data_IF_774573588843
#
_entry.id   IF_774573588843
#
_cell.length_a   1.000
_cell.length_b   1.000
_cell.length_c   1.000
_cell.angle_alpha   90.00
_cell.angle_beta   90.00
_cell.angle_gamma   90.00
#
_symmetry.space_group_name_H-M   'P 1'
#
loop_
_entity.id
_entity.type
_entity.pdbx_description
1 polymer ?
#
# COMPACT_ATOMS: atom_id res chain seq x y z
N UNK A 1 -25.08 -23.15 -80.16
CA UNK A 1 -23.88 -23.33 -79.44
C UNK A 1 -23.25 -22.01 -78.86
N UNK A 2 -24.49 -20.98 -77.86
CA UNK A 2 -23.92 -20.25 -77.10
C UNK A 2 -24.67 -20.13 -75.95
N UNK A 3 -24.94 -20.49 -74.95
CA UNK A 3 -25.69 -20.17 -73.40
C UNK A 3 -25.33 -21.40 -72.75
N UNK A 4 -24.07 -21.44 -72.09
CA UNK A 4 -23.65 -22.42 -70.34
C UNK A 4 -22.46 -21.35 -70.00
N UNK A 5 -22.64 -20.20 -69.59
CA UNK A 5 -21.24 -19.61 -68.83
C UNK A 5 -22.31 -18.38 -68.24
N UNK A 6 -23.28 -18.49 -67.35
CA UNK A 6 -23.62 -17.12 -66.62
C UNK A 6 -24.33 -18.28 -65.08
N UNK A 7 -23.66 -18.91 -65.03
CA UNK A 7 -24.26 -19.25 -63.23
C UNK A 7 -23.14 -19.32 -62.14
N UNK A 8 -21.72 -18.52 -62.30
CA UNK A 8 -21.40 -18.97 -60.85
C UNK A 8 -20.31 -17.55 -60.28
N UNK A 9 -21.81 -16.70 -60.01
CA UNK A 9 -21.37 -15.42 -59.29
C UNK A 9 -22.24 -15.50 -58.04
N UNK A 10 -22.31 -15.62 -57.02
CA UNK A 10 -22.32 -15.33 -55.70
C UNK A 10 -22.85 -16.49 -54.66
N UNK A 11 -21.73 -17.08 -54.04
CA UNK A 11 -21.73 -17.66 -52.93
C UNK A 11 -20.59 -17.21 -52.03
N UNK A 12 -19.86 -16.05 -52.57
CA UNK A 12 -19.57 -15.23 -51.21
C UNK A 12 -19.54 -14.77 -50.43
N UNK A 13 -20.59 -13.68 -50.22
CA UNK A 13 -21.11 -12.93 -49.29
C UNK A 13 -21.32 -13.24 -47.83
N UNK A 14 -22.13 -13.94 -47.31
CA UNK A 14 -22.61 -14.57 -46.43
C UNK A 14 -21.27 -15.38 -45.41
N UNK A 15 -20.08 -15.65 -46.03
CA UNK A 15 -18.83 -15.90 -44.72
C UNK A 15 -17.97 -14.98 -44.67
N UNK A 16 -18.48 -13.85 -45.77
CA UNK A 16 -17.52 -12.02 -45.27
C UNK A 16 -18.04 -11.40 -43.65
N UNK A 17 -19.37 -11.71 -44.33
CA UNK A 17 -20.20 -11.41 -42.55
C UNK A 17 -19.63 -12.12 -41.47
N UNK A 18 -20.27 -13.02 -41.52
CA UNK A 18 -19.78 -14.43 -40.48
C UNK A 18 -18.48 -13.74 -39.93
N UNK A 19 -17.38 -13.58 -40.67
CA UNK A 19 -16.18 -13.35 -40.30
C UNK A 19 -16.09 -12.02 -39.75
N UNK A 20 -16.42 -10.81 -40.42
CA UNK A 20 -16.24 -9.87 -39.63
C UNK A 20 -17.35 -9.37 -38.41
N UNK A 21 -18.46 -10.02 -38.18
CA UNK A 21 -19.21 -10.40 -37.23
C UNK A 21 -18.28 -10.83 -36.34
N UNK A 22 -17.64 -12.29 -35.71
CA UNK A 22 -16.92 -13.14 -35.49
C UNK A 22 -15.57 -12.01 -34.59
N UNK A 23 -14.90 -11.26 -35.37
CA UNK A 23 -13.70 -10.53 -35.22
C UNK A 23 -13.82 -9.59 -34.65
N UNK A 24 -15.48 -8.88 -34.62
CA UNK A 24 -16.05 -7.78 -33.10
C UNK A 24 -16.36 -8.20 -32.51
N UNK A 25 -16.64 -9.55 -32.39
CA UNK A 25 -16.92 -9.96 -30.71
C UNK A 25 -15.89 -10.38 -30.10
N UNK A 26 -14.62 -10.70 -30.79
CA UNK A 26 -13.39 -11.29 -29.74
C UNK A 26 -12.54 -9.49 -29.39
N UNK A 27 -13.22 -8.44 -29.64
CA UNK A 27 -12.54 -7.10 -29.19
C UNK A 27 -13.52 -6.33 -28.20
N UNK A 28 -14.42 -7.12 -27.30
CA UNK A 28 -14.71 -6.97 -25.70
C UNK A 28 -14.32 -7.58 -24.84
N UNK A 29 -13.31 -8.42 -25.07
CA UNK A 29 -12.73 -8.49 -23.87
C UNK A 29 -11.68 -7.50 -22.89
N UNK A 30 -13.00 -7.20 -22.22
CA UNK A 30 -12.54 -6.04 -21.25
C UNK A 30 -11.13 -7.07 -20.09
N UNK A 31 -10.13 -6.11 -20.32
CA UNK A 31 -8.70 -6.42 -20.28
C UNK A 31 -9.19 -6.56 -18.32
N UNK A 32 -9.26 -7.50 -17.82
CA UNK A 32 -9.68 -7.56 -15.97
C UNK A 32 -8.54 -7.48 -15.65
N UNK A 33 -7.80 -6.70 -15.33
CA UNK A 33 -6.92 -6.06 -14.82
C UNK A 33 -6.51 -7.16 -13.92
N UNK A 34 -5.55 -7.68 -13.57
CA UNK A 34 -5.23 -8.02 -11.53
C UNK A 34 -4.87 -7.22 -10.92
N UNK A 35 -5.57 -7.67 -10.00
CA UNK A 35 -5.71 -7.03 -8.43
C UNK A 35 -4.44 -6.46 -8.10
N UNK A 36 -4.50 -5.00 -7.92
CA UNK A 36 -2.87 -4.53 -7.46
C UNK A 36 -2.78 -5.31 -6.06
N UNK A 37 -1.21 -5.50 -5.86
CA UNK A 37 -0.94 -5.84 -4.19
C UNK A 37 -0.54 -5.21 -3.57
N UNK A 38 -0.87 -4.96 -2.68
CA UNK A 38 -0.45 -3.68 -1.47
C UNK A 38 0.43 -4.76 -0.89
N UNK A 39 1.61 -4.51 -0.17
CA UNK A 39 2.49 -4.78 0.82
C UNK A 39 2.79 -3.82 2.34
N UNK A 40 2.23 -4.51 3.37
CA UNK A 40 1.93 -3.36 4.05
C UNK A 40 3.53 -3.86 5.41
N UNK A 41 4.75 -3.04 5.13
CA UNK A 41 5.56 -3.26 6.28
C UNK A 41 5.59 -2.53 7.35
N UNK A 42 5.20 -2.86 8.09
CA UNK A 42 5.04 -2.51 9.78
C UNK A 42 5.07 -2.89 10.88
N UNK A 43 5.23 -2.72 12.13
CA UNK A 43 5.01 -3.29 13.52
C UNK A 43 3.96 -3.47 14.10
N UNK A 44 3.98 -3.42 15.09
CA UNK A 44 2.55 -3.69 16.11
C UNK A 44 1.76 -2.84 15.47
N UNK A 45 1.71 -1.93 15.12
CA UNK A 45 0.72 -0.74 14.87
C UNK A 45 0.11 -1.13 13.76
N UNK A 46 0.83 -2.07 12.79
CA UNK A 46 0.14 -2.59 11.74
C UNK A 46 -0.27 -4.20 11.42
N UNK A 47 0.16 -4.62 12.79
CA UNK A 47 0.45 -6.08 12.92
C UNK A 47 -0.72 -6.48 13.88
N UNK A 48 -2.02 -6.08 14.45
CA UNK A 48 -3.06 -5.84 15.30
C UNK A 48 -2.24 -6.78 16.92
N UNK A 49 -1.54 -6.02 16.91
CA UNK A 49 -0.58 -6.12 18.30
C UNK A 49 -1.64 -6.25 19.65
N UNK A 50 -2.39 -7.29 20.59
CA UNK A 50 -3.47 -6.64 21.22
C UNK A 50 -4.79 -6.24 20.88
N UNK A 51 -4.85 -6.83 20.02
CA UNK A 51 -6.47 -7.06 18.96
C UNK A 51 -6.72 -8.45 18.57
N UNK A 52 -8.03 -8.47 18.82
CA UNK A 52 -8.99 -9.27 17.90
C UNK A 52 -8.29 -9.12 15.96
N UNK A 53 -8.13 -10.50 15.64
CA UNK A 53 -8.07 -9.86 14.73
C UNK A 53 -8.94 -10.19 13.80
N UNK A 54 -8.91 -8.92 12.53
CA UNK A 54 -9.52 -8.23 12.12
C UNK A 54 -10.10 -6.75 12.68
N UNK A 55 -9.45 -6.50 13.42
CA UNK A 55 -10.33 -4.80 14.19
C UNK A 55 -9.06 -4.04 13.83
N UNK A 56 -7.55 -4.29 13.31
CA UNK A 56 -6.86 -3.12 13.37
C UNK A 56 -7.25 -2.39 11.51
N UNK A 57 -6.82 -1.66 11.45
CA UNK A 57 -6.43 -0.10 10.28
C UNK A 57 -6.50 -0.98 9.29
N UNK A 58 -5.22 -2.26 8.90
CA UNK A 58 -4.89 -2.83 8.05
C UNK A 58 -6.18 -3.46 7.58
N UNK A 59 -6.96 -4.34 8.31
CA UNK A 59 -7.94 -5.09 7.82
C UNK A 59 -9.36 -4.34 7.86
N UNK A 60 -9.52 -3.14 8.29
CA UNK A 60 -10.10 -2.55 8.02
C UNK A 60 -10.12 -1.86 6.37
N UNK A 61 -8.95 -1.27 6.04
CA UNK A 61 -8.49 -1.13 4.94
C UNK A 61 -9.01 -2.42 3.94
N UNK A 62 -8.60 -3.38 3.94
CA UNK A 62 -9.10 -4.57 2.98
C UNK A 62 -10.57 -4.64 3.15
N UNK A 63 -11.41 -4.33 4.39
CA UNK A 63 -12.69 -4.03 3.76
C UNK A 63 -13.23 -3.15 2.98
N UNK A 64 -12.63 -1.71 2.90
CA UNK A 64 -13.09 -0.85 2.52
C UNK A 64 -12.27 -1.40 0.78
N UNK A 65 -11.33 -1.39 0.79
CA UNK A 65 -11.51 -2.02 -0.94
C UNK A 65 -12.21 -2.92 -1.22
N UNK A 66 -12.98 -3.98 -0.49
CA UNK A 66 -13.68 -4.87 -0.98
C UNK A 66 -15.27 -3.82 -1.11
N UNK A 67 -15.52 -3.01 -0.25
CA UNK A 67 -16.49 -2.05 -0.22
C UNK A 67 -16.83 -1.26 -1.71
N UNK A 68 -15.71 -0.74 -1.92
CA UNK A 68 -15.51 0.02 -2.73
C UNK A 68 -14.87 -0.55 -4.31
N UNK A 69 -14.98 -1.76 -4.30
CA UNK A 69 -14.83 -2.55 -5.60
C UNK A 69 -13.37 -2.58 -6.08
N UNK A 70 -12.23 -2.06 -5.17
CA UNK A 70 -11.27 -1.73 -6.38
C UNK A 70 -10.70 -2.81 -6.34
N UNK A 71 -10.07 -2.85 -7.01
CA UNK A 71 -9.23 -4.07 -8.19
C UNK A 71 -7.83 -3.98 -7.27
N UNK A 72 -7.51 -4.49 -5.73
CA UNK A 72 -6.23 -4.46 -5.12
C UNK A 72 -6.81 -5.64 -3.76
N UNK A 73 -5.49 -6.21 -3.22
CA UNK A 73 -5.71 -7.23 -2.26
C UNK A 73 -4.42 -6.50 -1.37
N UNK A 74 -4.32 -6.91 0.00
CA UNK A 74 -3.83 -6.20 0.80
C UNK A 74 -2.67 -7.54 1.23
N UNK A 75 -1.44 -7.66 0.97
CA UNK A 75 -0.62 -8.65 1.88
C UNK A 75 -0.05 -7.61 2.93
N UNK A 76 -0.45 -8.50 4.38
CA UNK A 76 0.06 -7.33 5.81
C UNK A 76 1.34 -8.32 6.55
N UNK A 77 2.65 -7.77 6.12
CA UNK A 77 3.81 -8.37 6.61
C UNK A 77 4.55 -7.51 7.67
N UNK A 78 3.67 -6.69 8.26
CA UNK A 78 3.98 -6.39 9.28
C UNK A 78 4.28 -7.34 10.84
N UNK A 79 5.73 -7.08 11.52
CA UNK A 79 5.92 -7.30 12.59
C UNK A 79 6.08 -6.76 14.00
N UNK A 80 5.72 -6.96 15.01
CA UNK A 80 5.44 -6.35 16.03
C UNK A 80 7.06 -6.24 16.35
N UNK A 81 7.46 -5.05 17.12
CA UNK A 81 8.72 -4.60 17.71
C UNK A 81 9.57 -4.47 16.28
N UNK A 82 9.55 -4.45 15.38
CA UNK A 82 9.85 -4.09 14.02
C UNK A 82 10.47 -3.06 14.22
N UNK A 83 12.38 -2.70 14.04
CA UNK A 83 12.59 -1.93 13.39
C UNK A 83 13.19 -1.49 11.99
N UNK A 84 13.37 -0.12 11.60
CA UNK A 84 13.70 0.11 9.96
C UNK A 84 14.59 -0.61 9.47
N UNK A 85 15.75 -1.05 10.67
CA UNK A 85 16.99 -2.32 10.13
C UNK A 85 16.30 -3.72 9.75
N UNK A 86 15.16 -4.15 10.41
CA UNK A 86 14.80 -5.37 10.73
C UNK A 86 14.17 -5.40 9.32
N UNK A 87 13.16 -4.59 9.22
CA UNK A 87 12.15 -4.23 7.89
C UNK A 87 12.95 -3.85 6.57
N UNK A 88 13.67 -3.13 6.29
CA UNK A 88 15.26 -3.17 5.39
C UNK A 88 15.71 -5.04 5.26
N UNK A 89 16.03 -5.56 6.16
CA UNK A 89 16.79 -6.89 6.01
C UNK A 89 15.49 -8.06 4.92
N UNK A 90 13.92 -7.82 5.46
CA UNK A 90 12.90 -8.71 5.37
C UNK A 90 12.73 -8.32 3.46
N UNK A 91 12.78 -6.82 3.11
CA UNK A 91 12.01 -6.51 2.23
C UNK A 91 12.52 -7.28 1.05
N UNK A 92 13.50 -7.50 0.53
CA UNK A 92 14.20 -7.81 -0.26
C UNK A 92 13.32 -9.44 -1.05
N UNK A 93 13.04 -10.27 0.59
CA UNK A 93 12.54 -11.33 -0.26
C UNK A 93 10.68 -11.39 0.01
N UNK A 94 10.29 -9.90 0.43
CA UNK A 94 8.97 -9.74 0.52
C UNK A 94 8.89 -9.51 -1.02
N UNK A 95 9.45 -8.27 -1.56
CA UNK A 95 9.06 -7.95 -3.00
C UNK A 95 9.65 -9.24 -3.87
N UNK A 96 10.51 -9.94 -4.18
CA UNK A 96 10.60 -11.27 -4.99
C UNK A 96 9.76 -12.14 -4.72
N UNK A 97 8.49 -12.07 -3.73
CA UNK A 97 7.38 -12.90 -2.98
C UNK A 97 5.92 -12.60 -3.73
N UNK A 98 5.96 -11.15 -3.13
CA UNK A 98 4.69 -10.85 -3.62
C UNK A 98 4.19 -9.82 -5.01
N UNK A 99 5.29 -9.36 -5.20
CA UNK A 99 5.43 -8.85 -6.57
C UNK A 99 4.55 -7.00 -6.17
N UNK A 100 4.79 -6.49 -4.86
CA UNK A 100 4.15 -5.59 -5.22
C UNK A 100 3.71 -4.18 -6.28
N UNK A 101 3.04 -3.56 -6.33
CA UNK A 101 2.48 -2.45 -7.01
C UNK A 101 2.57 -1.40 -6.28
N UNK A 102 2.53 -1.36 -5.20
CA UNK A 102 2.69 -0.33 -3.46
C UNK A 102 2.97 -1.08 -2.43
N UNK A 103 3.83 -0.47 -1.69
CA UNK A 103 4.53 -0.80 -0.57
C UNK A 103 4.43 0.39 0.16
N UNK A 104 3.41 0.27 1.50
CA UNK A 104 3.15 0.98 2.91
C UNK A 104 4.06 0.56 3.74
N UNK A 105 4.72 2.14 4.00
CA UNK A 105 6.39 1.67 5.03
C UNK A 105 5.62 2.64 6.15
N UNK A 106 5.44 1.43 7.23
CA UNK A 106 5.28 1.99 8.75
C UNK A 106 5.98 1.63 9.52
N UNK A 107 7.17 2.68 9.19
CA UNK A 107 8.37 2.12 10.58
C UNK A 107 9.29 3.16 10.97
N UNK A 108 9.90 3.16 11.79
CA UNK A 108 10.70 3.85 12.81
C UNK A 108 9.99 3.98 13.88
N UNK A 109 8.83 3.46 14.55
CA UNK A 109 8.48 3.56 15.66
C UNK A 109 9.65 3.20 17.11
N UNK A 110 9.86 1.93 17.00
CA UNK A 110 10.48 1.28 17.23
C UNK A 110 12.11 2.05 17.80
N UNK A 111 12.55 2.37 16.62
CA UNK A 111 13.63 2.90 16.22
C UNK A 111 13.44 4.02 17.35
N UNK A 112 13.00 5.26 17.20
CA UNK A 112 12.00 5.79 17.91
C UNK A 112 12.08 5.63 19.30
N UNK A 113 11.24 4.65 20.04
CA UNK A 113 11.33 4.43 21.24
C UNK A 113 12.30 3.46 21.78
N UNK A 114 12.92 3.29 20.73
CA UNK A 114 14.77 2.90 21.74
C UNK A 114 15.76 3.97 21.34
N UNK A 115 15.47 5.18 21.09
CA UNK A 115 16.28 6.05 20.82
C UNK A 115 17.33 5.94 20.14
N UNK A 116 17.47 5.26 19.18
CA UNK A 116 18.05 4.89 18.13
C UNK A 116 18.11 6.03 17.02
N UNK A 117 19.66 6.35 16.37
CA UNK A 117 20.13 7.29 15.75
C UNK A 117 18.98 7.90 14.95
N UNK A 118 18.37 8.76 14.41
CA UNK A 118 17.75 9.02 13.63
C UNK A 118 18.03 9.02 12.19
N UNK A 119 19.26 9.78 12.21
CA UNK A 119 20.20 9.33 10.79
C UNK A 119 19.76 7.68 10.61
N UNK A 120 20.01 6.88 11.11
CA UNK A 120 20.05 5.83 10.74
C UNK A 120 18.69 4.55 10.27
N UNK A 121 17.83 5.48 11.14
CA UNK A 121 16.72 5.10 10.89
C UNK A 121 16.43 5.76 9.28
N UNK A 122 16.26 7.04 8.60
CA UNK A 122 16.11 7.50 7.62
C UNK A 122 16.52 6.90 7.06
N UNK A 123 18.04 6.45 7.21
CA UNK A 123 19.03 5.74 5.59
C UNK A 123 18.35 4.32 5.65
N UNK A 124 18.14 3.54 6.73
CA UNK A 124 17.10 2.31 6.38
C UNK A 124 15.61 2.47 5.79
N UNK A 125 15.27 3.24 5.82
CA UNK A 125 13.79 3.93 5.15
C UNK A 125 14.19 4.36 3.36
N UNK A 126 14.97 5.06 2.97
CA UNK A 126 15.68 5.41 2.52
C UNK A 126 15.93 4.22 1.31
N UNK A 127 16.35 3.38 1.76
CA UNK A 127 17.32 1.89 1.00
C UNK A 127 15.99 1.20 0.86
N UNK A 128 14.73 0.70 1.94
CA UNK A 128 13.69 0.21 1.83
C UNK A 128 12.85 0.77 0.44
N UNK A 129 12.73 2.30 0.52
CA UNK A 129 12.58 2.99 -0.84
C UNK A 129 12.81 2.95 -1.80
N UNK A 130 14.24 2.77 -1.87
CA UNK A 130 14.73 2.65 -3.44
C UNK A 130 14.60 1.12 -4.10
N UNK A 131 14.64 0.18 -3.13
CA UNK A 131 14.61 -1.15 -3.22
C UNK A 131 12.97 -1.18 -3.48
N UNK A 132 12.50 -0.83 -3.05
CA UNK A 132 10.63 -0.58 -4.22
C UNK A 132 10.76 -0.39 -5.23
N UNK A 133 11.26 0.96 -5.41
CA UNK A 133 11.70 1.43 -7.01
C UNK A 133 12.78 0.94 -7.98
N UNK A 134 13.03 0.11 -7.19
CA UNK A 134 14.02 -0.88 -8.38
C UNK A 134 12.90 -2.21 -8.71
N UNK A 135 11.93 -2.51 -7.83
CA UNK A 135 11.23 -3.50 -8.02
C UNK A 135 9.45 -3.15 -8.49
N UNK A 136 9.62 -1.93 -9.16
CA UNK A 136 8.59 -1.06 -9.89
C UNK A 136 7.55 -0.70 -8.93
N UNK A 137 7.68 -0.90 -7.75
CA UNK A 137 6.26 -0.79 -6.76
C UNK A 137 6.91 0.93 -6.09
N UNK A 138 5.21 1.46 -6.12
CA UNK A 138 5.47 3.21 -5.47
C UNK A 138 5.35 2.88 -4.22
N UNK A 139 5.58 3.64 -3.40
CA UNK A 139 5.77 3.90 -1.57
C UNK A 139 4.93 4.78 -1.35
N UNK A 140 4.37 4.64 -0.24
CA UNK A 140 3.29 5.11 0.41
C UNK A 140 4.32 5.50 2.07
N UNK A 141 5.20 6.18 2.74
CA UNK A 141 5.47 6.32 4.02
C UNK A 141 4.15 7.09 4.88
N UNK A 142 4.12 5.79 6.07
CA UNK A 142 3.21 6.11 7.38
C UNK A 142 4.70 6.92 8.43
N UNK A 143 4.19 7.93 8.72
CA UNK A 143 5.24 8.54 9.77
C UNK A 143 4.77 8.67 11.22
N UNK A 144 5.89 8.65 11.64
CA UNK A 144 5.46 9.13 13.69
C UNK A 144 5.88 10.03 13.85
N UNK A 145 5.40 10.27 15.30
CA UNK A 145 5.94 11.50 15.99
C UNK A 145 6.80 10.55 18.03
N UNK A 146 7.41 11.01 17.70
CA UNK A 146 8.13 10.92 19.54
C UNK A 146 6.94 11.02 20.50
N UNK A 147 7.05 10.71 21.56
CA UNK A 147 6.64 11.48 22.63
C UNK A 147 7.54 12.81 23.34
N UNK A 148 6.80 14.11 23.83
CA UNK A 148 8.01 14.68 24.44
C UNK A 148 8.69 14.34 24.97
N UNK A 149 8.77 13.41 25.96
CA UNK A 149 9.57 12.92 27.02
C UNK A 149 10.64 12.48 26.78
N UNK A 150 11.23 12.36 25.11
CA UNK A 150 12.58 11.69 24.47
C UNK A 150 12.97 12.85 24.20
N UNK A 151 12.79 14.25 24.59
CA UNK A 151 13.29 15.31 24.71
C UNK A 151 13.23 15.89 22.94
N UNK A 152 12.97 17.65 23.18
CA UNK A 152 11.74 18.25 21.73
C UNK A 152 13.06 17.74 20.72
N UNK A 153 14.83 18.40 20.60
CA UNK A 153 15.61 18.12 19.28
C UNK A 153 15.47 16.59 18.91
N UNK A 154 15.06 15.62 19.72
CA UNK A 154 14.90 14.38 19.27
C UNK A 154 13.95 14.33 18.62
N UNK A 155 12.95 14.38 19.32
CA UNK A 155 11.17 14.22 18.73
C UNK A 155 11.07 14.99 17.56
N UNK A 156 12.09 16.42 17.26
CA UNK A 156 11.55 17.34 16.25
C UNK A 156 12.13 16.46 15.31
N UNK A 157 13.74 16.09 15.38
CA UNK A 157 14.62 15.56 14.26
C UNK A 157 13.53 14.27 13.84
N UNK A 158 12.93 13.09 14.71
CA UNK A 158 12.46 12.13 14.48
C UNK A 158 11.07 12.51 13.09
N UNK A 159 10.66 13.50 13.56
CA UNK A 159 9.49 13.87 12.86
C UNK A 159 9.58 14.48 11.41
N UNK A 160 10.66 15.02 11.56
CA UNK A 160 11.12 15.87 10.17
C UNK A 160 11.49 15.05 8.88
N UNK A 161 12.27 13.68 9.75
CA UNK A 161 12.88 12.87 8.34
C UNK A 161 11.82 12.33 7.75
N UNK A 162 10.84 11.67 8.02
CA UNK A 162 9.79 11.16 7.19
C UNK A 162 9.05 12.33 5.99
N UNK A 163 9.37 13.77 6.40
CA UNK A 163 8.98 14.88 5.61
C UNK A 163 10.18 15.49 4.55
N UNK A 164 11.37 15.37 4.99
CA UNK A 164 12.38 15.03 4.20
C UNK A 164 12.69 13.57 3.17
N UNK A 165 12.65 12.74 3.90
CA UNK A 165 12.43 11.57 2.63
C UNK A 165 11.60 11.38 1.98
N UNK A 166 10.40 12.03 1.98
CA UNK A 166 9.23 11.73 1.63
C UNK A 166 9.00 12.81 0.49
N UNK A 167 9.85 14.16 -0.02
CA UNK A 167 10.61 14.85 -1.10
C UNK A 167 11.71 14.24 -1.48
N UNK A 168 12.55 13.77 -1.00
CA UNK A 168 13.60 13.16 -1.76
C UNK A 168 13.25 12.37 -3.22
N UNK A 169 12.86 11.47 -2.11
CA UNK A 169 11.98 10.46 -3.02
C UNK A 169 10.56 10.70 -3.53
N UNK A 170 9.79 11.57 -3.76
CA UNK A 170 8.55 11.83 -4.14
C UNK A 170 7.89 10.76 -3.79
N UNK A 171 8.21 10.07 -2.90
CA UNK A 171 6.25 9.38 -2.23
C UNK A 171 5.43 10.02 -1.19
N UNK A 172 4.36 10.01 -1.99
CA UNK A 172 2.91 10.24 -0.78
C UNK A 172 3.66 9.98 0.74
N UNK A 173 3.15 10.74 1.74
CA UNK A 173 3.48 10.86 2.93
C UNK A 173 2.27 10.86 4.07
N UNK A 174 1.86 9.81 4.85
CA UNK A 174 0.98 10.38 5.61
C UNK A 174 2.14 10.79 6.59
N UNK A 175 1.77 12.52 7.47
CA UNK A 175 2.97 13.03 8.58
C UNK A 175 2.96 12.30 9.64
N UNK A 176 1.41 11.65 10.17
CA UNK A 176 1.39 11.58 11.48
C UNK A 176 0.25 10.23 11.33
N UNK A 177 0.17 9.16 11.80
CA UNK A 177 -0.38 7.87 12.03
C UNK A 177 -1.44 7.73 13.03
N UNK A 178 -0.99 8.55 13.75
CA UNK A 178 -1.97 8.45 15.26
C UNK A 178 -2.74 9.89 15.31
N UNK A 179 -2.59 10.78 14.00
CA UNK A 179 -3.41 11.88 14.18
C UNK A 179 -4.79 12.09 14.89
N UNK A 180 -5.36 12.65 16.37
CA UNK A 180 -6.73 12.52 16.62
C UNK A 180 -6.94 11.44 17.33
N UNK A 181 -5.94 10.19 17.54
CA UNK A 181 -5.83 9.24 18.77
C UNK A 181 -4.64 9.72 20.21
N UNK A 182 -3.51 10.04 19.29
CA UNK A 182 -2.10 10.45 20.50
C UNK A 182 -2.62 11.02 21.84
N UNK A 183 -3.50 12.03 21.44
CA UNK A 183 -3.71 12.86 22.68
C UNK A 183 -4.98 12.39 23.22
N UNK A 184 -5.77 11.05 23.00
CA UNK A 184 -6.71 10.22 23.77
C UNK A 184 -6.21 8.86 24.60
N UNK A 185 -5.63 8.73 26.07
CA UNK A 185 -5.52 7.61 26.81
C UNK A 185 -6.41 6.86 26.75
N UNK A 186 -7.50 7.20 26.47
CA UNK A 186 -8.41 5.90 26.51
C UNK A 186 -8.74 4.97 25.28
N UNK A 187 -7.85 5.54 24.13
CA UNK A 187 -7.92 4.87 22.96
C UNK A 187 -6.67 3.96 23.05
N UNK A 188 -5.73 3.82 23.95
CA UNK A 188 -4.78 3.10 24.00
C UNK A 188 -5.14 2.05 25.12
N UNK A 189 -4.48 0.85 24.62
CA UNK A 189 -4.44 -0.43 25.60
C UNK A 189 -3.51 0.11 27.35
N UNK A 190 -3.60 -0.77 27.95
CA UNK A 190 -2.95 -0.63 29.52
C UNK A 190 -1.52 -0.60 29.22
N UNK A 191 -0.83 -0.64 28.20
CA UNK A 191 0.60 -0.21 28.23
C UNK A 191 1.05 1.07 27.94
N UNK A 192 -0.42 2.28 27.09
CA UNK A 192 0.08 3.02 26.80
C UNK A 192 0.57 3.64 25.39
N UNK A 193 0.93 2.58 24.99
CA UNK A 193 1.46 2.77 23.37
C UNK A 193 0.55 2.00 22.15
N UNK A 194 0.16 0.95 22.52
CA UNK A 194 -0.75 0.35 21.05
C UNK A 194 -2.04 1.01 21.57
N UNK A 195 -2.63 1.39 20.47
CA UNK A 195 -4.03 1.61 20.08
C UNK A 195 -5.24 0.65 20.54
N UNK A 196 -6.36 0.77 20.88
CA UNK A 196 -7.49 -0.01 21.31
C UNK A 196 -7.68 -0.07 19.75
N UNK A 197 -8.98 -0.93 19.46
CA UNK A 197 -10.00 -1.74 18.30
C UNK A 197 -10.34 -0.21 17.71
N UNK A 198 -11.13 0.29 19.12
CA UNK A 198 -11.88 1.70 18.98
C UNK A 198 -10.75 2.86 17.84
N UNK A 199 -9.71 3.01 18.47
CA UNK A 199 -8.75 4.23 17.79
C UNK A 199 -8.71 3.94 15.95
N UNK A 200 -8.49 2.65 15.53
CA UNK A 200 -8.02 2.11 14.43
C UNK A 200 -9.24 2.67 13.32
N UNK A 201 -10.26 2.50 13.39
CA UNK A 201 -10.78 3.46 12.35
C UNK A 201 -10.62 4.78 12.35
N UNK A 202 -9.84 5.83 13.15
CA UNK A 202 -9.18 7.23 13.42
C UNK A 202 -7.97 6.73 11.90
N UNK A 203 -7.32 5.62 12.67
CA UNK A 203 -6.36 5.92 12.11
C UNK A 203 -6.44 5.41 10.13
N UNK A 204 -6.83 4.57 10.14
CA UNK A 204 -7.54 4.14 8.92
C UNK A 204 -7.86 5.84 7.46
N UNK A 205 -8.57 6.31 8.40
CA UNK A 205 -8.91 7.37 8.08
C UNK A 205 -8.08 8.88 8.02
N UNK A 206 -6.64 8.35 8.36
CA UNK A 206 -5.25 9.21 8.02
C UNK A 206 -4.54 8.58 7.30
N UNK A 207 -4.56 7.27 7.19
CA UNK A 207 -4.32 6.16 5.90
C UNK A 207 -4.65 6.70 4.55
N UNK A 208 -6.03 6.43 4.73
CA UNK A 208 -6.89 5.68 3.62
C UNK A 208 -6.83 7.19 2.50
N UNK A 209 -6.43 8.25 2.42
CA UNK A 209 -6.94 9.58 1.66
C UNK A 209 -5.40 9.33 0.72
N UNK A 210 -4.29 8.81 0.82
CA UNK A 210 -3.23 8.89 0.42
C UNK A 210 -3.30 7.46 -0.12
N UNK A 211 -3.26 6.81 0.78
CA UNK A 211 -3.67 4.88 -0.18
C UNK A 211 -4.41 5.17 -1.42
N UNK A 212 -5.62 5.80 -1.07
CA UNK A 212 -6.60 5.63 -2.45
C UNK A 212 -5.79 6.51 -3.62
N UNK A 213 -5.84 7.66 -3.30
CA UNK A 213 -4.76 8.73 -4.43
C UNK A 213 -3.83 7.26 -4.85
N UNK A 214 -2.70 6.51 -4.38
CA UNK A 214 -1.86 5.86 -4.96
C UNK A 214 -2.46 4.99 -5.64
N UNK A 215 -3.48 4.14 -5.63
CA UNK A 215 -4.02 3.10 -6.22
C UNK A 215 -4.54 3.79 -7.30
N UNK A 216 -5.28 4.63 -7.06
CA UNK A 216 -5.95 5.86 -8.61
C UNK A 216 -4.88 6.02 -9.55
N UNK A 217 -3.51 6.22 -9.61
CA UNK A 217 -2.29 6.95 -10.22
C UNK A 217 -2.18 5.24 -11.03
N UNK A 218 -1.84 5.07 -12.21
CA UNK A 218 -1.67 4.27 -13.28
C UNK A 218 0.42 4.48 -13.27
#
# INVERSE_FOLDING_TARGET
MLNLLRKCRDTGRPYRQAFAALLLLCATASAYSAPKTILVLGDSLSAEYGLSRGSGWVALAEQKIKEQKLAADIVNASVSGETTSGGRTRLPALLEKYHPEVIVIELGANDGLRGLPVAAAEANLRAMASAAHEAKARVLLVGMRMPPNYGRQYADQFYAMYGTLSKEIKAPLVPFMLEGVADKPQLFQADRLHPTAEAHPTILANIWPSLQKILKTR
#
